data_IF_968175498795
#
_entry.id   IF_968175498795
#
_cell.length_a   1.000
_cell.length_b   1.000
_cell.length_c   1.000
_cell.angle_alpha   90.00
_cell.angle_beta   90.00
_cell.angle_gamma   90.00
#
_symmetry.space_group_name_H-M   'P 1'
#
loop_
_entity.id
_entity.type
_entity.pdbx_description
1 polymer ?
#
# COMPACT_ATOMS: atom_id res chain seq x y z
N UNK A 1 32.54 -46.33 -35.04
CA UNK A 1 32.23 -45.66 -33.97
C UNK A 1 32.35 -44.04 -34.50
N UNK A 2 31.23 -44.07 -34.46
CA UNK A 2 30.70 -42.46 -34.30
C UNK A 2 30.98 -42.10 -33.23
N UNK A 3 31.69 -40.51 -33.06
CA UNK A 3 31.58 -39.21 -32.55
C UNK A 3 30.36 -39.43 -31.58
N UNK A 4 30.71 -39.57 -30.35
CA UNK A 4 29.87 -39.09 -29.39
C UNK A 4 30.31 -37.64 -29.02
N UNK A 5 30.05 -36.86 -29.73
CA UNK A 5 30.30 -35.34 -29.28
C UNK A 5 29.24 -35.14 -28.33
N UNK A 6 29.51 -35.44 -27.29
CA UNK A 6 28.76 -34.59 -25.79
C UNK A 6 28.36 -33.75 -25.60
N UNK A 7 26.69 -34.20 -25.28
CA UNK A 7 25.58 -33.67 -24.76
C UNK A 7 26.67 -32.89 -23.38
N UNK A 8 27.65 -33.62 -22.77
CA UNK A 8 28.45 -33.27 -21.52
C UNK A 8 29.29 -32.05 -21.64
N UNK A 9 29.61 -31.49 -22.87
CA UNK A 9 30.13 -30.67 -22.99
C UNK A 9 29.43 -29.14 -23.43
N UNK A 10 27.97 -29.05 -23.07
CA UNK A 10 26.88 -28.18 -23.46
C UNK A 10 26.65 -27.77 -22.32
N UNK A 11 26.42 -29.33 -21.25
CA UNK A 11 26.05 -29.16 -20.42
C UNK A 11 26.98 -28.35 -18.85
N UNK A 12 28.01 -28.82 -18.95
CA UNK A 12 28.93 -28.04 -17.64
C UNK A 12 29.08 -26.58 -18.55
N UNK A 13 29.18 -26.23 -18.54
CA UNK A 13 29.26 -24.70 -18.84
C UNK A 13 27.98 -23.80 -18.46
N UNK A 14 26.75 -24.48 -18.16
CA UNK A 14 25.57 -24.06 -18.27
C UNK A 14 25.54 -24.31 -16.84
N UNK A 15 25.69 -25.34 -16.04
CA UNK A 15 26.05 -25.57 -14.92
C UNK A 15 26.77 -24.86 -13.93
N UNK A 16 27.66 -24.51 -14.46
CA UNK A 16 28.72 -23.73 -14.00
C UNK A 16 28.33 -22.11 -13.81
N UNK A 17 27.58 -21.82 -14.47
CA UNK A 17 26.56 -20.63 -14.62
C UNK A 17 25.98 -20.50 -13.69
N UNK A 18 24.45 -21.28 -13.59
CA UNK A 18 23.46 -21.71 -12.69
C UNK A 18 23.90 -21.74 -11.26
N UNK A 19 25.25 -22.78 -11.47
CA UNK A 19 25.75 -22.60 -9.99
C UNK A 19 26.73 -21.47 -9.44
N UNK A 20 26.83 -20.62 -10.19
CA UNK A 20 27.69 -19.12 -9.90
C UNK A 20 26.34 -18.52 -9.56
N UNK A 21 25.27 -18.11 -10.00
CA UNK A 21 24.21 -17.60 -9.99
C UNK A 21 23.55 -18.58 -8.44
N UNK A 22 23.80 -19.77 -8.51
CA UNK A 22 22.62 -20.25 -7.08
C UNK A 22 23.66 -20.36 -6.21
N UNK A 23 24.91 -20.81 -6.07
CA UNK A 23 26.44 -20.78 -4.90
C UNK A 23 27.05 -19.90 -4.64
N UNK A 24 26.73 -19.16 -5.61
CA UNK A 24 27.77 -17.55 -5.13
C UNK A 24 27.81 -17.17 -4.02
N UNK A 25 28.98 -16.63 -3.35
CA UNK A 25 29.06 -16.12 -1.72
C UNK A 25 27.93 -16.00 -0.77
N UNK A 26 26.95 -15.25 -1.45
CA UNK A 26 25.86 -14.82 -0.59
C UNK A 26 24.44 -15.94 -0.04
N UNK A 27 24.48 -16.96 -1.17
CA UNK A 27 23.68 -17.94 -0.63
C UNK A 27 23.98 -18.52 0.76
N UNK A 28 25.39 -18.79 1.30
CA UNK A 28 25.54 -19.41 2.72
C UNK A 28 24.88 -18.56 3.37
N UNK A 29 25.83 -17.22 3.28
CA UNK A 29 25.21 -15.71 4.25
C UNK A 29 23.71 -15.49 4.63
N UNK A 30 23.06 -15.70 3.64
CA UNK A 30 21.58 -15.39 3.67
C UNK A 30 20.50 -16.64 3.70
N UNK A 31 21.04 -17.65 3.57
CA UNK A 31 20.57 -19.32 4.45
C UNK A 31 20.57 -18.95 6.17
N UNK A 32 21.65 -18.60 6.37
CA UNK A 32 21.75 -18.24 7.66
C UNK A 32 20.86 -17.10 8.23
N UNK A 33 20.96 -15.95 7.44
CA UNK A 33 19.95 -14.67 8.09
C UNK A 33 18.41 -14.89 7.93
N UNK A 34 18.12 -16.34 6.76
CA UNK A 34 16.33 -16.61 6.85
C UNK A 34 16.25 -17.87 7.55
N UNK A 35 17.54 -18.61 7.92
CA UNK A 35 17.62 -19.15 8.88
C UNK A 35 17.88 -18.97 10.20
N UNK A 36 17.43 -17.95 10.80
CA UNK A 36 17.69 -17.22 12.53
C UNK A 36 16.36 -18.95 13.08
N UNK A 37 15.44 -19.21 12.39
CA UNK A 37 14.44 -20.05 13.13
C UNK A 37 14.51 -21.37 12.57
N UNK A 38 14.27 -22.41 13.23
CA UNK A 38 14.35 -24.10 13.00
C UNK A 38 13.58 -24.37 11.99
N UNK A 39 13.30 -23.61 10.82
CA UNK A 39 12.49 -24.31 9.87
C UNK A 39 13.13 -24.64 9.11
N UNK A 40 13.25 -26.25 9.19
CA UNK A 40 14.05 -26.99 7.96
C UNK A 40 13.45 -27.03 6.98
N UNK A 41 11.96 -27.22 7.30
CA UNK A 41 10.55 -27.51 6.32
C UNK A 41 11.66 -26.41 4.60
N UNK A 42 11.42 -25.17 5.13
CA UNK A 42 11.45 -23.62 4.23
C UNK A 42 12.57 -24.06 4.04
N UNK A 43 13.70 -24.22 4.70
CA UNK A 43 15.18 -24.34 3.90
C UNK A 43 15.31 -25.81 2.52
N UNK A 44 14.68 -26.86 3.00
CA UNK A 44 14.39 -27.72 2.21
C UNK A 44 13.55 -27.64 0.72
N UNK A 45 12.54 -26.83 0.91
CA UNK A 45 11.78 -26.32 0.28
C UNK A 45 12.45 -25.22 -0.95
N UNK A 46 13.03 -24.31 -0.43
CA UNK A 46 14.09 -23.45 -1.20
C UNK A 46 15.35 -23.88 -2.09
N UNK A 47 15.55 -25.38 -1.63
CA UNK A 47 16.37 -25.68 -2.15
C UNK A 47 16.15 -26.71 -3.20
N UNK A 48 15.00 -27.13 -3.52
CA UNK A 48 14.11 -28.04 -4.15
C UNK A 48 13.84 -27.34 -5.57
N UNK A 49 13.17 -26.05 -4.95
CA UNK A 49 12.52 -25.19 -5.94
C UNK A 49 13.79 -24.31 -6.78
N UNK A 50 15.09 -24.42 -6.56
CA UNK A 50 16.26 -23.72 -7.24
C UNK A 50 16.96 -25.20 -7.95
N UNK A 51 16.76 -26.74 -7.60
CA UNK A 51 16.93 -27.46 -8.41
C UNK A 51 16.32 -27.64 -8.87
N UNK A 52 14.89 -27.48 -9.23
CA UNK A 52 13.70 -27.89 -9.97
C UNK A 52 14.12 -26.42 -11.16
N UNK A 53 14.14 -25.36 -10.90
CA UNK A 53 14.41 -24.61 -11.97
C UNK A 53 15.92 -24.95 -12.42
N UNK A 54 16.83 -25.44 -12.21
CA UNK A 54 17.88 -25.43 -12.69
C UNK A 54 18.08 -26.87 -14.05
N UNK A 55 16.90 -27.73 -13.78
CA UNK A 55 16.64 -29.24 -14.01
C UNK A 55 15.40 -28.28 -15.32
N UNK A 56 15.05 -27.70 -15.11
CA UNK A 56 13.77 -26.80 -16.29
C UNK A 56 15.15 -26.33 -16.94
N UNK A 57 15.67 -25.34 -16.79
CA UNK A 57 16.70 -24.64 -17.74
C UNK A 57 17.89 -25.98 -19.03
N UNK A 58 18.12 -26.59 -17.58
CA UNK A 58 19.05 -27.05 -18.35
C UNK A 58 18.73 -28.18 -19.24
N UNK A 59 17.61 -29.17 -18.77
CA UNK A 59 16.89 -30.41 -19.08
C UNK A 59 15.86 -30.19 -19.74
N UNK A 60 14.71 -29.06 -19.81
CA UNK A 60 13.24 -29.17 -19.91
C UNK A 60 13.28 -27.79 -21.06
N UNK A 61 14.13 -27.19 -21.42
CA UNK A 61 13.98 -25.44 -21.49
C UNK A 61 13.89 -25.78 -23.25
N UNK A 62 12.78 -25.37 -23.85
CA UNK A 62 12.29 -25.72 -25.60
C UNK A 62 13.10 -24.99 -26.09
N UNK A 63 13.36 -23.75 -25.65
CA UNK A 63 14.45 -23.05 -26.01
C UNK A 63 16.00 -23.59 -26.48
N UNK A 64 16.47 -24.27 -25.64
CA UNK A 64 17.69 -24.70 -25.71
C UNK A 64 18.87 -23.87 -25.58
N UNK A 65 18.24 -22.76 -24.61
CA UNK A 65 19.83 -21.62 -25.14
C UNK A 65 21.00 -22.09 -25.02
N UNK A 66 22.09 -21.90 -25.52
CA UNK A 66 23.31 -21.69 -25.02
C UNK A 66 23.59 -20.88 -23.52
N UNK A 67 24.89 -21.64 -23.49
CA UNK A 67 25.30 -20.96 -22.09
C UNK A 67 25.64 -19.17 -22.45
N UNK A 68 26.20 -19.29 -23.28
CA UNK A 68 26.28 -17.51 -23.71
C UNK A 68 25.04 -17.10 -24.05
N UNK A 69 23.77 -17.40 -24.00
CA UNK A 69 22.54 -16.71 -24.45
C UNK A 69 22.39 -15.77 -23.75
N UNK A 70 22.34 -13.98 -24.31
CA UNK A 70 21.81 -13.20 -23.30
C UNK A 70 21.07 -12.77 -22.56
N UNK A 71 20.06 -13.86 -22.97
CA UNK A 71 18.58 -14.11 -22.18
C UNK A 71 18.57 -15.37 -20.95
N UNK A 72 19.47 -16.19 -21.14
CA UNK A 72 19.88 -17.35 -20.01
C UNK A 72 19.52 -17.01 -18.66
N UNK A 73 19.92 -15.87 -17.98
CA UNK A 73 20.13 -15.90 -16.90
C UNK A 73 19.14 -15.05 -16.57
N UNK A 74 18.09 -14.48 -16.95
CA UNK A 74 16.80 -13.68 -16.51
C UNK A 74 15.63 -14.60 -16.63
N UNK A 75 15.90 -15.74 -17.81
CA UNK A 75 15.41 -16.76 -17.80
C UNK A 75 15.55 -17.93 -16.69
N UNK A 76 16.40 -18.22 -15.93
CA UNK A 76 16.22 -18.98 -15.24
C UNK A 76 15.57 -18.04 -13.49
N UNK A 77 16.46 -16.96 -13.85
CA UNK A 77 15.40 -16.16 -12.87
C UNK A 77 14.05 -16.13 -12.50
N UNK A 78 13.38 -16.03 -13.71
CA UNK A 78 11.95 -16.29 -13.86
C UNK A 78 11.58 -17.57 -13.34
N UNK A 79 12.01 -18.56 -14.24
CA UNK A 79 11.78 -20.33 -14.11
C UNK A 79 11.57 -20.12 -11.97
N UNK A 80 12.64 -19.66 -11.37
CA UNK A 80 13.11 -19.75 -10.22
C UNK A 80 11.97 -18.89 -9.19
N UNK A 81 11.63 -17.88 -9.77
CA UNK A 81 10.02 -17.02 -9.37
C UNK A 81 9.09 -17.93 -9.32
N UNK A 82 8.99 -18.45 -11.00
CA UNK A 82 7.42 -19.35 -11.00
C UNK A 82 7.45 -20.79 -10.00
N UNK A 83 8.87 -21.65 -9.93
CA UNK A 83 8.58 -22.46 -9.05
C UNK A 83 8.77 -22.68 -7.17
N UNK A 84 9.25 -21.12 -6.77
CA UNK A 84 9.48 -20.80 -5.25
C UNK A 84 7.84 -19.91 -5.41
N UNK A 85 7.11 -19.56 -5.95
CA UNK A 85 5.52 -19.09 -6.14
C UNK A 85 4.82 -19.59 -6.44
N UNK A 86 4.78 -21.01 -6.62
CA UNK A 86 3.94 -21.97 -7.07
C UNK A 86 3.05 -22.85 -5.50
N UNK A 87 4.60 -22.80 -4.99
CA UNK A 87 4.14 -24.34 -4.06
C UNK A 87 3.38 -25.60 -4.16
N UNK A 88 2.37 -25.01 -3.83
CA UNK A 88 1.19 -25.89 -3.64
C UNK A 88 0.31 -26.32 -4.79
N UNK A 89 0.01 -25.32 -5.43
CA UNK A 89 -0.89 -24.58 -6.68
C UNK A 89 -0.55 -24.12 -7.55
N UNK A 90 -0.89 -24.72 -8.96
CA UNK A 90 -0.46 -23.72 -10.22
C UNK A 90 -1.54 -22.48 -9.99
N UNK A 91 -0.45 -21.42 -10.43
CA UNK A 91 -1.02 -20.17 -10.45
C UNK A 91 -2.02 -20.26 -11.51
N UNK A 92 -3.19 -19.42 -11.27
CA UNK A 92 -4.38 -19.46 -11.33
C UNK A 92 -4.72 -18.22 -12.29
N UNK A 93 -5.52 -18.44 -13.37
CA UNK A 93 -5.96 -17.46 -13.95
C UNK A 93 -6.45 -15.71 -13.30
N UNK A 94 -5.69 -14.79 -13.41
CA UNK A 94 -5.61 -13.80 -13.04
C UNK A 94 -7.23 -13.11 -12.78
N UNK A 95 -7.33 -12.63 -11.54
CA UNK A 95 -8.68 -12.94 -11.08
C UNK A 95 -9.59 -11.40 -10.00
N UNK A 96 -9.35 -10.48 -10.72
CA UNK A 96 -9.86 -9.12 -9.96
C UNK A 96 -11.32 -9.09 -9.85
N UNK A 97 -11.10 -8.27 -8.57
CA UNK A 97 -12.79 -8.53 -8.03
C UNK A 97 -13.45 -7.20 -9.26
N UNK A 98 -14.53 -8.11 -8.84
CA UNK A 98 -15.91 -7.59 -10.29
C UNK A 98 -16.71 -6.60 -9.17
N UNK A 99 -16.24 -5.16 -9.39
CA UNK A 99 -16.42 -3.93 -8.82
C UNK A 99 -16.83 -2.68 -9.32
N UNK A 100 -17.18 -1.59 -9.32
CA UNK A 100 -17.65 -0.24 -10.44
C UNK A 100 -16.19 0.84 -10.13
N UNK A 101 -15.04 0.47 -10.00
CA UNK A 101 -13.96 1.10 -10.38
C UNK A 101 -13.43 0.91 -11.64
N UNK A 102 -14.37 0.48 -12.37
CA UNK A 102 -13.54 0.11 -13.30
C UNK A 102 -13.48 1.59 -14.59
N UNK A 103 -12.01 2.17 -14.41
CA UNK A 103 -11.57 3.11 -15.31
C UNK A 103 -10.73 2.26 -16.43
N UNK A 104 -11.24 2.79 -17.40
CA UNK A 104 -11.10 1.86 -18.71
C UNK A 104 -9.38 1.94 -18.95
N UNK A 105 -8.12 2.31 -18.31
CA UNK A 105 -7.20 2.25 -18.08
C UNK A 105 -6.39 1.53 -16.86
N UNK A 106 -7.10 0.98 -16.11
CA UNK A 106 -6.39 0.10 -15.06
C UNK A 106 -5.94 -1.36 -15.59
N UNK A 107 -4.82 -1.93 -16.12
CA UNK A 107 -4.95 -3.04 -16.57
C UNK A 107 -4.74 -4.17 -15.37
N UNK A 108 -5.35 -4.29 -14.74
CA UNK A 108 -5.55 -5.16 -13.51
C UNK A 108 -4.96 -6.64 -13.56
N UNK A 109 -5.75 -7.04 -14.90
CA UNK A 109 -4.65 -8.81 -15.68
C UNK A 109 -4.24 -7.72 -16.75
N UNK A 110 -2.87 -7.27 -17.15
CA UNK A 110 -2.33 -7.01 -18.33
C UNK A 110 -2.43 -7.92 -19.59
N UNK A 111 -3.39 -7.83 -20.35
CA UNK A 111 -2.89 -8.11 -21.69
C UNK A 111 -2.31 -7.68 -22.17
N UNK A 112 -0.90 -8.21 -22.93
CA UNK A 112 -0.40 -7.81 -23.82
C UNK A 112 -1.27 -7.98 -25.18
N UNK A 113 -1.40 -7.02 -25.68
CA UNK A 113 -1.61 -7.28 -27.32
C UNK A 113 -2.39 -8.59 -27.87
N UNK A 114 -3.53 -8.12 -28.86
CA UNK A 114 -4.35 -8.76 -29.82
C UNK A 114 -3.01 -8.78 -30.78
N UNK A 115 -2.83 -9.79 -31.77
CA UNK A 115 -2.50 -10.58 -32.63
C UNK A 115 -1.44 -11.55 -32.64
N UNK A 116 -2.06 -12.98 -32.61
CA UNK A 116 -2.22 -13.71 -33.64
C UNK A 116 -3.82 -14.70 -33.51
N UNK A 117 -4.32 -15.25 -34.41
CA UNK A 117 -5.28 -15.98 -33.61
C UNK A 117 -4.82 -17.33 -33.15
N UNK A 118 -5.73 -17.94 -32.23
CA UNK A 118 -5.35 -18.83 -31.44
C UNK A 118 -4.62 -19.37 -30.19
N UNK A 119 -5.23 -18.72 -29.62
CA UNK A 119 -5.24 -18.90 -27.97
C UNK A 119 -6.61 -19.39 -27.05
N UNK A 120 -5.98 -20.71 -27.21
CA UNK A 120 -7.20 -21.89 -26.49
C UNK A 120 -7.19 -22.08 -25.19
N UNK A 121 -6.04 -21.75 -24.40
CA UNK A 121 -5.86 -21.68 -22.47
C UNK A 121 -6.03 -20.27 -22.17
N UNK A 122 -7.14 -19.58 -21.30
CA UNK A 122 -7.54 -18.72 -20.86
C UNK A 122 -6.32 -18.80 -19.22
N UNK A 123 -5.41 -20.07 -18.80
CA UNK A 123 -4.94 -19.96 -18.00
C UNK A 123 -3.08 -19.26 -17.80
N UNK A 124 -3.43 -18.12 -17.59
CA UNK A 124 -1.46 -17.49 -17.11
C UNK A 124 -0.30 -18.13 -16.95
N UNK A 125 -0.48 -19.31 -15.62
CA UNK A 125 0.06 -20.04 -15.73
C UNK A 125 0.95 -21.22 -17.16
N UNK A 126 0.12 -21.04 -17.82
CA UNK A 126 0.36 -22.01 -19.03
C UNK A 126 1.59 -21.32 -20.10
N UNK A 127 1.12 -20.28 -20.24
CA UNK A 127 2.51 -18.97 -20.69
C UNK A 127 3.59 -19.30 -20.19
N UNK A 128 3.69 -19.40 -18.66
CA UNK A 128 5.09 -19.65 -18.49
C UNK A 128 5.48 -21.04 -18.21
N UNK A 129 7.08 -21.38 -19.07
CA UNK A 129 7.61 -22.24 -19.00
C UNK A 129 7.73 -22.49 -20.43
N UNK A 130 7.14 -21.79 -21.17
CA UNK A 130 6.78 -22.20 -22.61
C UNK A 130 8.14 -22.31 -23.80
N UNK A 131 7.67 -22.31 -24.80
CA UNK A 131 9.15 -22.35 -25.86
C UNK A 131 9.49 -20.69 -26.45
N UNK A 132 8.17 -20.05 -25.85
CA UNK A 132 8.16 -18.51 -26.57
C UNK A 132 9.58 -17.95 -25.67
N UNK A 133 10.20 -16.63 -25.82
CA UNK A 133 11.07 -15.63 -25.73
C UNK A 133 10.25 -15.22 -24.34
N UNK A 134 10.72 -15.63 -22.95
CA UNK A 134 10.31 -14.62 -21.89
C UNK A 134 9.80 -13.81 -21.94
N UNK A 135 9.89 -12.72 -22.62
CA UNK A 135 9.46 -11.15 -23.14
C UNK A 135 7.92 -11.55 -23.55
N UNK A 136 7.70 -12.83 -23.91
CA UNK A 136 6.27 -13.17 -24.59
C UNK A 136 5.57 -13.95 -23.38
N UNK A 137 6.22 -14.06 -22.22
CA UNK A 137 5.44 -15.06 -20.41
C UNK A 137 4.32 -13.66 -20.32
N UNK A 138 2.95 -14.44 -19.77
CA UNK A 138 2.56 -13.55 -19.29
C UNK A 138 2.94 -12.49 -17.79
N UNK A 139 2.13 -11.34 -17.84
CA UNK A 139 2.82 -10.45 -16.96
C UNK A 139 4.22 -10.04 -17.35
N UNK A 140 4.93 -10.46 -18.23
CA UNK A 140 6.52 -9.66 -18.18
C UNK A 140 6.79 -8.64 -19.52
N UNK A 141 7.38 -7.34 -19.25
CA UNK A 141 7.51 -7.04 -19.99
C UNK A 141 9.14 -6.31 -20.17
N UNK A 142 9.46 -6.38 -21.30
CA UNK A 142 10.76 -6.20 -22.04
C UNK A 142 11.46 -5.01 -22.39
N UNK A 143 12.50 -4.72 -22.43
CA UNK A 143 13.10 -3.36 -23.21
C UNK A 143 13.98 -3.89 -24.03
N UNK A 144 14.22 -3.25 -25.16
CA UNK A 144 15.20 -3.56 -26.26
C UNK A 144 16.28 -2.67 -26.04
N UNK A 145 17.59 -3.67 -25.35
CA UNK A 145 18.76 -3.17 -25.26
C UNK A 145 19.51 -3.33 -26.65
N UNK A 146 20.89 -2.18 -26.82
CA UNK A 146 22.24 -2.16 -27.54
C UNK A 146 22.81 -3.21 -27.47
N UNK A 147 23.41 -3.91 -28.50
CA UNK A 147 22.54 -4.72 -29.56
C UNK A 147 22.09 -5.80 -29.71
N UNK A 148 20.34 -4.99 -29.60
CA UNK A 148 18.93 -6.16 -29.50
C UNK A 148 19.55 -7.22 -28.64
N UNK A 149 19.59 -7.06 -27.40
CA UNK A 149 19.52 -7.67 -26.37
C UNK A 149 18.30 -7.84 -25.09
N UNK A 150 17.28 -8.65 -25.12
CA UNK A 150 15.87 -7.81 -24.52
C UNK A 150 15.98 -8.12 -22.88
N UNK A 151 15.83 -7.19 -22.20
CA UNK A 151 15.96 -7.40 -20.62
C UNK A 151 15.00 -7.02 -20.22
N UNK A 152 14.17 -7.57 -19.15
CA UNK A 152 12.83 -7.47 -18.21
C UNK A 152 12.99 -6.46 -17.82
N UNK A 153 12.36 -5.43 -17.86
CA UNK A 153 11.91 -4.41 -17.21
C UNK A 153 10.70 -4.18 -16.02
N UNK A 154 9.92 -5.41 -16.23
CA UNK A 154 8.94 -5.08 -15.43
C UNK A 154 8.06 -6.71 -15.13
N UNK A 155 7.55 -6.56 -13.95
CA UNK A 155 7.04 -7.93 -13.59
C UNK A 155 5.78 -8.04 -13.07
N UNK A 156 4.89 -7.54 -13.24
CA UNK A 156 3.02 -7.86 -13.51
C UNK A 156 2.18 -8.67 -12.99
N UNK A 157 2.24 -9.71 -12.29
CA UNK A 157 1.60 -10.69 -11.67
C UNK A 157 0.36 -9.88 -10.51
N UNK A 158 -0.03 -9.22 -10.37
CA UNK A 158 -1.37 -9.08 -9.55
C UNK A 158 -2.43 -10.24 -9.25
N UNK A 159 -2.68 -10.44 -8.69
CA UNK A 159 -4.08 -11.18 -8.86
C UNK A 159 -4.05 -12.62 -9.11
N UNK A 160 -2.70 -13.32 -9.32
CA UNK A 160 -2.56 -14.27 -9.66
C UNK A 160 -2.21 -16.06 -9.23
N UNK A 161 -3.08 -15.50 -7.15
CA UNK A 161 -2.96 -16.04 -6.61
C UNK A 161 -1.43 -17.12 -5.91
N UNK A 162 -0.26 -15.92 -6.62
CA UNK A 162 0.88 -16.82 -6.42
C UNK A 162 1.32 -17.34 -4.57
N UNK A 163 2.17 -18.00 -4.72
CA UNK A 163 2.01 -18.30 -3.21
C UNK A 163 3.38 -18.93 -2.66
N UNK A 164 3.79 -18.72 -1.36
CA UNK A 164 5.37 -19.04 -1.03
C UNK A 164 6.41 -17.92 -1.08
N UNK A 165 7.45 -18.06 -0.54
CA UNK A 165 8.26 -17.13 -0.61
C UNK A 165 8.61 -16.02 -1.58
N UNK A 166 8.88 -15.33 -1.74
CA UNK A 166 9.62 -14.07 -2.88
C UNK A 166 11.34 -14.45 -3.16
N UNK A 167 11.61 -15.03 -4.29
CA UNK A 167 13.16 -15.17 -4.24
C UNK A 167 13.96 -13.95 -4.02
N UNK A 168 14.69 -13.92 -3.65
CA UNK A 168 16.08 -12.89 -2.89
C UNK A 168 16.90 -12.72 -4.31
N UNK A 169 16.84 -13.31 -5.47
CA UNK A 169 17.33 -13.44 -6.49
C UNK A 169 16.67 -12.63 -7.95
N UNK A 170 15.38 -12.21 -7.66
CA UNK A 170 14.86 -11.39 -8.33
C UNK A 170 15.45 -10.06 -8.47
N UNK A 171 16.64 -9.69 -7.24
CA UNK A 171 17.23 -8.41 -7.31
C UNK A 171 18.36 -8.32 -8.50
N UNK A 172 18.64 -9.52 -9.36
CA UNK A 172 19.45 -9.79 -10.30
C UNK A 172 18.97 -9.29 -11.52
N UNK A 173 17.61 -9.10 -11.58
CA UNK A 173 17.00 -8.59 -12.60
C UNK A 173 17.43 -6.75 -12.08
N UNK A 174 18.31 -6.38 -12.42
CA UNK A 174 18.69 -5.45 -12.51
C UNK A 174 17.88 -4.26 -13.34
N UNK A 175 17.44 -4.53 -14.17
CA UNK A 175 16.72 -3.70 -15.07
C UNK A 175 14.87 -3.00 -14.87
N UNK A 176 14.48 -4.15 -13.87
CA UNK A 176 13.45 -4.06 -13.26
C UNK A 176 12.93 -2.34 -12.77
N UNK A 177 12.39 -2.07 -13.77
CA UNK A 177 11.53 -0.32 -12.84
C UNK A 177 10.27 -0.54 -12.46
N UNK A 178 9.60 -2.03 -12.35
CA UNK A 178 7.92 -2.43 -11.91
C UNK A 178 8.09 -3.45 -11.56
N UNK A 179 8.20 -3.88 -9.88
CA UNK A 179 7.45 -4.94 -9.38
C UNK A 179 6.31 -4.88 -8.94
N UNK A 180 5.09 -5.84 -9.71
CA UNK A 180 3.85 -5.40 -9.05
C UNK A 180 3.22 -7.33 -8.61
N UNK A 181 3.10 -7.34 -7.96
CA UNK A 181 2.29 -8.99 -6.91
C UNK A 181 1.91 -8.54 -6.00
N UNK A 182 0.78 -7.45 -6.42
CA UNK A 182 -0.23 -7.19 -5.04
C UNK A 182 -1.31 -8.27 -5.39
N UNK A 183 -2.00 -8.30 -4.70
CA UNK A 183 -2.97 -9.23 -4.33
C UNK A 183 -3.12 -11.13 -4.36
N UNK A 184 -1.97 -11.22 -3.65
CA UNK A 184 -1.47 -12.51 -4.08
C UNK A 184 -1.67 -13.22 -2.68
N UNK A 185 -0.73 -14.23 -2.35
CA UNK A 185 -0.96 -15.32 -1.03
C UNK A 185 0.57 -15.82 -0.79
N UNK A 186 1.78 -14.75 -1.56
CA UNK A 186 2.97 -14.69 -1.15
C UNK A 186 3.37 -14.68 0.17
N UNK A 187 4.19 -15.27 0.51
CA UNK A 187 4.42 -15.74 2.21
C UNK A 187 6.17 -15.63 2.68
N UNK A 188 6.42 -15.62 4.16
CA UNK A 188 7.82 -15.49 4.16
C UNK A 188 8.09 -13.84 4.58
N UNK A 189 9.54 -13.70 4.71
CA UNK A 189 10.14 -12.34 5.06
C UNK A 189 10.47 -11.60 3.42
N UNK A 190 10.56 -10.14 3.47
CA UNK A 190 10.89 -9.33 2.71
C UNK A 190 12.46 -9.46 2.53
N UNK A 191 12.96 -9.88 0.87
CA UNK A 191 14.57 -9.78 0.83
C UNK A 191 15.07 -9.29 1.14
N UNK A 192 16.19 -8.36 2.14
CA UNK A 192 17.05 -7.45 2.56
C UNK A 192 17.53 -7.09 0.96
N UNK A 193 18.01 -8.28 -0.18
CA UNK A 193 18.52 -7.70 -1.53
C UNK A 193 17.73 -7.10 -2.01
N UNK A 194 16.30 -6.91 -2.05
CA UNK A 194 15.07 -6.39 -2.75
C UNK A 194 15.28 -4.87 -3.35
N UNK A 195 15.97 -3.90 -2.16
CA UNK A 195 16.05 -2.54 -2.42
C UNK A 195 17.50 -2.08 -1.97
N UNK A 196 18.42 -3.25 -2.24
CA UNK A 196 19.77 -3.00 -1.99
C UNK A 196 20.59 -2.57 -3.57
N UNK A 197 21.99 -2.48 -3.94
CA UNK A 197 22.35 -2.14 -4.81
C UNK A 197 22.07 -2.20 -6.49
N UNK A 198 21.38 -3.45 -6.27
CA UNK A 198 21.40 -4.25 -7.30
C UNK A 198 19.82 -3.47 -8.17
N UNK A 199 18.89 -3.06 -7.67
CA UNK A 199 17.62 -2.54 -8.01
C UNK A 199 17.81 -1.07 -8.20
N UNK A 200 18.72 -0.63 -8.62
CA UNK A 200 18.65 1.20 -8.62
C UNK A 200 17.36 1.45 -9.51
N UNK A 201 16.75 0.73 -10.67
CA UNK A 201 16.12 1.60 -11.45
C UNK A 201 14.86 1.13 -11.07
N UNK A 202 14.51 0.58 -9.94
CA UNK A 202 12.91 0.05 -9.69
C UNK A 202 12.57 1.42 -8.75
N UNK A 203 11.39 1.70 -9.76
CA UNK A 203 10.38 2.45 -9.92
C UNK A 203 9.18 2.82 -8.83
N UNK A 204 8.66 1.35 -8.78
CA UNK A 204 7.18 0.78 -8.19
C UNK A 204 7.59 -0.57 -7.64
N UNK A 205 7.23 -0.78 -6.20
CA UNK A 205 7.36 -2.17 -6.24
C UNK A 205 5.73 -2.02 -5.26
N UNK A 206 5.09 -3.05 -5.84
CA UNK A 206 3.65 -3.37 -4.93
C UNK A 206 3.71 -5.00 -4.62
N UNK A 207 3.81 -4.82 -3.12
CA UNK A 207 3.32 -6.35 -2.48
C UNK A 207 1.83 -6.33 -1.44
N UNK A 208 1.57 -4.98 -1.78
CA UNK A 208 -0.15 -5.20 -0.74
C UNK A 208 -0.69 -6.38 -1.20
N UNK A 209 -2.06 -6.63 0.04
CA UNK A 209 -2.47 -7.61 -0.01
C UNK A 209 -1.99 -9.06 0.03
N UNK A 210 -1.17 -9.36 0.98
CA UNK A 210 -0.47 -10.69 0.89
C UNK A 210 -0.45 -10.72 2.11
N UNK A 211 0.58 -12.46 2.76
CA UNK A 211 0.79 -12.77 3.85
C UNK A 211 2.58 -12.66 4.35
N UNK A 212 2.64 -11.80 3.38
CA UNK A 212 4.54 -11.28 4.07
C UNK A 212 4.65 -10.94 5.53
N UNK A 213 5.35 -11.66 5.87
CA UNK A 213 5.39 -11.49 7.61
C UNK A 213 7.10 -10.85 7.83
N UNK A 214 7.28 -10.77 8.81
CA UNK A 214 8.90 -9.92 9.53
C UNK A 214 8.47 -9.06 9.69
N UNK A 215 10.02 -8.24 9.72
CA UNK A 215 10.03 -6.77 9.66
C UNK A 215 10.43 -6.03 8.29
N UNK A 216 10.27 -5.20 8.11
CA UNK A 216 10.77 -4.28 6.85
C UNK A 216 12.23 -4.24 6.82
N UNK A 217 13.32 -4.59 5.66
CA UNK A 217 14.87 -4.80 6.09
C UNK A 217 15.63 -4.20 6.39
N UNK A 218 16.36 -3.49 7.43
CA UNK A 218 17.29 -2.12 7.16
C UNK A 218 18.30 -2.50 6.09
N UNK A 219 18.78 -3.83 5.58
CA UNK A 219 19.27 -4.01 4.41
C UNK A 219 18.87 -3.19 3.40
N UNK A 220 18.15 -2.88 3.49
CA UNK A 220 17.04 -1.31 2.29
C UNK A 220 18.06 -0.15 2.32
N UNK A 221 18.80 -0.35 3.23
CA UNK A 221 19.69 1.18 3.61
C UNK A 221 20.80 1.17 3.60
N UNK A 222 21.28 0.43 4.17
CA UNK A 222 22.98 -0.05 4.41
C UNK A 222 23.67 -0.14 2.96
N UNK A 223 22.89 -0.02 1.60
CA UNK A 223 23.85 0.10 0.44
C UNK A 223 23.17 1.39 0.06
N UNK A 224 22.13 2.30 -0.01
CA UNK A 224 21.58 3.75 -0.33
C UNK A 224 22.70 4.41 0.28
N UNK A 225 23.73 4.82 -0.73
CA UNK A 225 24.80 5.68 -0.29
C UNK A 225 23.86 6.44 -1.54
N UNK A 226 23.44 8.15 -0.69
CA UNK A 226 22.78 9.14 -1.12
C UNK A 226 22.15 9.27 -2.57
N UNK A 227 20.87 8.25 -3.52
CA UNK A 227 20.73 9.23 -4.38
C UNK A 227 20.64 7.90 -5.50
N UNK A 228 21.02 6.66 -5.21
CA UNK A 228 21.47 5.89 -6.23
C UNK A 228 19.47 5.05 -6.94
N UNK A 229 19.06 5.26 -5.65
CA UNK A 229 17.21 4.35 -5.99
C UNK A 229 16.49 5.56 -7.06
N UNK A 230 15.58 4.92 -7.53
CA UNK A 230 14.14 5.68 -8.42
C UNK A 230 13.46 5.27 -7.68
N UNK A 231 13.08 4.47 -6.39
CA UNK A 231 11.76 4.14 -6.10
C UNK A 231 10.49 5.49 -5.32
N UNK A 232 9.72 5.29 -6.53
CA UNK A 232 8.96 6.24 -6.34
C UNK A 232 7.36 5.80 -5.41
N UNK A 233 7.39 4.61 -5.70
CA UNK A 233 6.03 3.95 -5.09
C UNK A 233 6.58 2.68 -4.42
N UNK A 234 6.30 2.77 -2.95
CA UNK A 234 6.53 1.56 -2.06
C UNK A 234 4.92 1.42 -1.35
N UNK A 235 4.33 0.23 -1.86
CA UNK A 235 2.97 -0.33 -1.66
C UNK A 235 3.14 -1.97 -0.86
N UNK A 236 3.61 -1.81 0.50
CA UNK A 236 3.40 -3.21 1.16
C UNK A 236 2.15 -3.34 2.15
N UNK A 237 1.04 -2.71 1.75
CA UNK A 237 -0.01 -2.68 2.54
C UNK A 237 -0.81 -4.24 2.90
N UNK A 238 -2.01 -4.23 3.84
CA UNK A 238 -2.66 -5.34 4.09
C UNK A 238 -1.50 -7.12 3.79
N UNK A 239 -0.81 -6.95 4.61
CA UNK A 239 0.58 -7.80 4.99
C UNK A 239 0.15 -8.04 6.50
N UNK A 240 1.82 -9.07 7.45
CA UNK A 240 1.71 -9.69 8.47
C UNK A 240 3.10 -8.96 8.62
N UNK A 241 3.42 -7.72 8.39
CA UNK A 241 4.71 -6.91 8.64
C UNK A 241 4.83 -6.82 10.15
N UNK A 242 5.75 -7.14 10.85
CA UNK A 242 6.23 -6.55 12.29
C UNK A 242 7.25 -5.50 12.70
N UNK A 243 7.24 -5.32 13.55
CA UNK A 243 8.92 -4.62 14.38
C UNK A 243 8.32 -3.11 13.94
N UNK A 244 9.40 -2.38 13.45
CA UNK A 244 9.33 -0.25 13.44
C UNK A 244 9.45 -0.31 12.17
N UNK A 245 9.06 1.11 11.81
CA UNK A 245 9.07 1.47 10.73
C UNK A 245 10.69 2.15 11.01
N UNK A 246 11.65 1.54 9.90
CA UNK A 246 12.94 1.95 10.27
C UNK A 246 12.79 3.18 9.40
N UNK A 247 13.91 4.48 10.46
CA UNK A 247 14.04 5.59 9.93
C UNK A 247 14.59 6.43 8.27
N UNK A 248 15.37 5.15 7.74
CA UNK A 248 16.35 5.66 6.41
C UNK A 248 14.89 5.29 5.43
N UNK A 249 13.70 4.76 5.32
CA UNK A 249 12.87 4.98 4.86
C UNK A 249 12.79 6.54 3.90
N UNK A 250 13.20 7.41 5.23
CA UNK A 250 13.05 8.50 4.62
C UNK A 250 13.69 8.96 3.43
N UNK A 251 15.45 7.86 3.68
CA UNK A 251 16.40 8.74 2.19
C UNK A 251 15.32 7.91 0.91
N UNK A 252 14.32 7.22 0.80
CA UNK A 252 13.87 7.20 -0.29
C UNK A 252 13.17 8.12 -0.73
N UNK A 253 13.31 8.64 -2.36
CA UNK A 253 12.40 9.85 -3.29
C UNK A 253 10.99 9.18 -3.30
N UNK A 254 10.52 8.81 -2.20
CA UNK A 254 8.95 8.46 -2.81
C UNK A 254 8.20 8.97 -2.77
N UNK A 255 7.12 9.01 -3.81
CA UNK A 255 5.64 9.91 -4.33
C UNK A 255 4.64 9.19 -3.29
N UNK A 256 4.71 7.95 -3.06
CA UNK A 256 3.89 7.10 -2.21
C UNK A 256 4.12 6.04 -1.51
N UNK A 257 3.78 6.01 -0.45
CA UNK A 257 4.01 4.99 0.83
C UNK A 257 2.85 4.38 1.96
N UNK A 258 2.77 3.34 1.05
CA UNK A 258 1.30 2.58 2.20
C UNK A 258 2.01 1.69 2.68
N UNK A 259 1.96 1.38 4.11
CA UNK A 259 2.20 0.53 5.23
C UNK A 259 0.91 0.15 5.24
N UNK A 260 0.05 0.46 5.20
CA UNK A 260 -1.37 0.26 6.40
C UNK A 260 -1.85 -0.95 6.70
N UNK A 261 -2.44 -1.77 7.37
CA UNK A 261 -3.22 -2.74 7.70
C UNK A 261 -2.12 -3.71 7.48
N UNK A 262 -1.08 -3.96 8.61
CA UNK A 262 0.00 -4.58 9.09
C UNK A 262 0.13 -4.58 10.88
N UNK A 263 1.04 -5.40 11.08
CA UNK A 263 1.61 -5.27 12.59
C UNK A 263 3.01 -4.27 13.04
N UNK A 264 3.23 -3.18 12.16
CA UNK A 264 4.11 -2.21 12.93
C UNK A 264 4.06 -1.66 13.96
N UNK A 265 4.71 -1.42 14.76
CA UNK A 265 5.17 -0.71 16.38
C UNK A 265 6.03 -0.18 16.57
N UNK A 266 6.01 0.40 17.21
CA UNK A 266 7.25 1.91 17.37
C UNK A 266 6.44 3.23 17.04
N UNK A 267 7.31 4.10 17.21
CA UNK A 267 6.88 5.76 16.57
C UNK A 267 7.19 5.85 15.45
N UNK A 268 6.37 7.04 14.77
CA UNK A 268 6.31 7.11 13.31
C UNK A 268 7.79 7.66 13.41
N UNK A 269 9.20 7.45 12.44
CA UNK A 269 9.83 8.17 12.48
C UNK A 269 10.18 9.24 11.69
N UNK A 270 10.71 10.48 12.43
CA UNK A 270 10.58 11.90 11.72
C UNK A 270 11.01 11.69 10.64
N UNK A 271 11.86 11.04 10.22
CA UNK A 271 12.20 10.87 8.12
C UNK A 271 11.67 10.54 7.75
N UNK A 272 10.41 9.91 7.75
CA UNK A 272 9.01 9.97 7.15
C UNK A 272 9.26 11.21 6.33
N UNK A 273 9.06 11.88 6.84
CA UNK A 273 8.56 13.31 6.60
C UNK A 273 9.59 14.31 5.84
N UNK A 274 10.65 13.87 5.85
CA UNK A 274 11.60 14.93 4.86
C UNK A 274 11.28 14.54 3.57
N UNK A 275 10.43 13.56 2.88
CA UNK A 275 10.81 13.44 1.83
C UNK A 275 9.61 14.40 1.12
N UNK A 276 10.09 15.16 0.47
CA UNK A 276 8.78 16.57 0.03
C UNK A 276 8.01 16.11 -1.69
N UNK A 277 9.03 15.00 -1.93
CA UNK A 277 8.07 14.42 -3.15
C UNK A 277 6.67 13.58 -2.99
N UNK A 278 6.59 13.70 -1.45
CA UNK A 278 5.44 12.84 -0.99
C UNK A 278 4.39 13.07 -0.51
N UNK A 279 3.66 12.95 -2.03
CA UNK A 279 1.65 13.17 -1.84
C UNK A 279 0.47 12.20 -1.60
N UNK A 280 1.07 10.84 -0.77
CA UNK A 280 0.04 9.86 -0.05
C UNK A 280 1.40 9.58 1.14
N UNK A 281 0.72 9.61 2.18
CA UNK A 281 1.15 8.15 3.24
C UNK A 281 -0.01 8.00 3.80
N UNK A 282 0.10 6.68 4.51
CA UNK A 282 -0.33 5.84 4.56
C UNK A 282 -0.02 4.34 5.50
N UNK A 283 -0.20 4.86 7.17
CA UNK A 283 0.15 4.06 8.02
C UNK A 283 -0.52 3.85 8.58
N UNK A 284 -2.41 3.37 8.15
CA UNK A 284 -3.31 3.70 9.29
C UNK A 284 -3.27 1.66 9.74
N UNK A 285 -4.24 1.51 10.55
CA UNK A 285 -4.23 -0.04 11.15
C UNK A 285 -2.89 -0.61 10.78
N UNK A 286 -2.08 -0.10 12.02
CA UNK A 286 -0.92 -0.41 12.44
C UNK A 286 -0.84 -0.77 14.15
N UNK A 287 0.22 -0.86 14.95
CA UNK A 287 0.36 -0.75 16.40
C UNK A 287 0.80 0.02 16.55
N UNK A 288 1.41 1.27 15.50
CA UNK A 288 2.18 2.63 16.25
C UNK A 288 1.90 3.55 16.82
N UNK A 289 2.90 4.21 17.82
CA UNK A 289 2.47 4.48 19.36
C UNK A 289 3.31 6.02 18.79
N UNK A 290 3.61 7.10 20.16
CA UNK A 290 3.83 8.24 20.18
C UNK A 290 3.36 8.85 19.89
N UNK A 291 3.82 10.11 18.91
CA UNK A 291 2.61 11.49 18.51
C UNK A 291 3.21 11.50 17.13
N UNK A 292 2.43 12.52 16.04
CA UNK A 292 2.56 12.69 15.44
C UNK A 292 3.64 13.70 15.16
N UNK A 293 4.93 13.90 14.34
CA UNK A 293 6.01 14.63 14.47
C UNK A 293 5.15 15.65 13.95
N UNK A 294 5.93 17.06 14.27
CA UNK A 294 5.78 18.55 13.81
C UNK A 294 5.97 18.76 12.42
N UNK A 295 7.55 17.60 11.87
CA UNK A 295 8.30 17.52 10.76
C UNK A 295 6.98 16.81 9.45
N UNK A 296 5.65 16.67 10.04
CA UNK A 296 4.53 16.69 8.88
C UNK A 296 4.49 17.96 7.75
N UNK A 297 4.73 18.99 8.55
CA UNK A 297 4.61 20.26 7.91
C UNK A 297 6.03 20.49 7.04
N UNK A 298 6.68 19.60 6.74
CA UNK A 298 7.36 19.51 5.44
C UNK A 298 7.56 19.04 4.37
N UNK A 299 6.00 18.30 4.69
CA UNK A 299 5.53 17.18 2.84
C UNK A 299 4.67 18.40 2.56
N UNK A 300 5.01 19.41 1.84
CA UNK A 300 4.66 20.57 1.11
C UNK A 300 3.71 19.76 -0.44
N UNK A 301 4.06 18.58 -0.70
CA UNK A 301 3.32 18.22 -1.73
C UNK A 301 2.03 17.29 -0.93
N UNK A 302 1.86 16.81 0.13
CA UNK A 302 1.12 15.72 1.47
C UNK A 302 -0.32 16.59 0.75
N UNK A 303 -1.43 15.42 0.17
CA UNK A 303 -2.31 15.66 -0.48
C UNK A 303 -3.57 14.23 0.86
N UNK A 304 -3.14 13.30 1.02
CA UNK A 304 -3.50 12.19 1.74
C UNK A 304 -2.71 11.73 2.95
N UNK A 305 -3.28 12.03 4.09
CA UNK A 305 -2.52 11.44 5.51
C UNK A 305 -3.35 10.78 6.57
N UNK A 306 -2.93 9.31 6.28
CA UNK A 306 -3.88 8.31 7.02
C UNK A 306 -3.50 7.70 7.99
N UNK A 307 -3.79 7.91 8.88
CA UNK A 307 -2.61 7.22 10.61
C UNK A 307 -3.74 6.60 11.46
N UNK A 308 -4.77 6.72 10.88
CA UNK A 308 -6.32 5.84 11.83
C UNK A 308 -6.10 4.55 12.11
N UNK A 309 -6.58 4.03 13.21
CA UNK A 309 -6.82 3.29 13.56
C UNK A 309 -5.24 2.46 14.31
N UNK A 310 -4.65 3.52 14.90
CA UNK A 310 -3.16 3.43 15.73
C UNK A 310 -3.16 3.76 16.92
N UNK A 311 -2.18 3.55 17.87
CA UNK A 311 -2.01 3.91 19.46
C UNK A 311 -0.93 5.32 19.09
N UNK A 312 -1.05 6.21 17.88
CA UNK A 312 -0.79 7.84 18.59
C UNK A 312 -1.65 8.71 19.01
N UNK A 313 -0.59 9.42 19.95
CA UNK A 313 -1.10 10.17 21.56
C UNK A 313 -0.71 11.39 20.72
N UNK A 314 -1.07 12.25 21.74
CA UNK A 314 -1.11 13.57 21.96
C UNK A 314 -1.31 14.76 20.74
N UNK A 315 -1.09 15.70 21.05
CA UNK A 315 -2.11 17.23 20.45
C UNK A 315 -1.04 17.00 18.78
N UNK A 316 -2.35 17.39 17.66
CA UNK A 316 -2.03 17.34 16.35
C UNK A 316 -1.29 18.29 16.36
N UNK A 317 0.30 18.46 16.01
CA UNK A 317 1.10 19.39 15.83
C UNK A 317 1.01 20.95 15.04
N UNK A 318 0.47 22.30 14.94
CA UNK A 318 0.38 23.28 14.33
C UNK A 318 0.97 23.25 12.77
N UNK A 319 2.11 22.79 13.07
CA UNK A 319 3.18 22.40 11.49
C UNK A 319 2.18 21.96 10.41
N UNK A 320 1.24 21.43 10.88
CA UNK A 320 0.13 20.42 9.90
C UNK A 320 -0.54 21.63 8.84
N UNK A 321 -0.74 22.86 9.36
CA UNK A 321 -0.76 23.72 8.22
C UNK A 321 -0.06 24.29 7.31
N UNK A 322 1.42 23.69 7.21
CA UNK A 322 2.15 23.64 6.55
C UNK A 322 2.41 23.34 5.23
N UNK A 323 1.42 21.75 5.29
CA UNK A 323 1.02 20.78 3.69
C UNK A 323 0.14 21.43 3.71
N UNK A 324 0.00 22.54 2.97
CA UNK A 324 -1.24 23.28 2.12
C UNK A 324 -2.05 22.39 1.18
N UNK A 325 -1.65 21.46 0.43
CA UNK A 325 -2.27 20.55 -0.82
C UNK A 325 -2.82 19.17 0.19
N UNK A 326 -2.95 19.61 1.42
CA UNK A 326 -3.77 18.56 1.93
C UNK A 326 -5.16 18.67 1.43
N UNK A 327 -5.80 17.43 1.16
CA UNK A 327 -6.77 17.26 0.94
C UNK A 327 -7.82 16.33 1.76
N UNK A 328 -6.79 15.52 2.18
CA UNK A 328 -7.55 14.23 3.47
C UNK A 328 -6.69 14.31 4.26
N UNK A 329 -7.27 14.39 5.66
CA UNK A 329 -6.52 14.08 6.93
C UNK A 329 -7.83 13.22 7.59
N UNK A 330 -6.95 11.51 8.19
CA UNK A 330 -7.58 10.74 8.87
C UNK A 330 -7.09 9.96 9.80
N UNK A 331 -7.01 10.66 10.87
CA UNK A 331 -6.44 10.53 12.52
C UNK A 331 -7.62 9.83 13.32
N UNK A 332 -8.55 8.94 12.68
CA UNK A 332 -9.53 8.31 13.78
C UNK A 332 -9.53 6.75 14.33
N UNK A 333 -9.59 6.69 15.37
CA UNK A 333 -9.33 5.86 16.10
C UNK A 333 -8.49 5.96 16.75
N UNK A 334 -7.83 6.57 17.17
CA UNK A 334 -6.09 7.01 17.85
C UNK A 334 -6.57 7.30 19.30
N UNK A 335 -5.47 7.43 19.80
CA UNK A 335 -4.88 7.79 21.21
C UNK A 335 -4.91 9.68 21.16
N UNK A 336 -5.15 10.53 20.26
CA UNK A 336 -4.99 12.16 19.70
C UNK A 336 -5.66 12.62 20.89
N UNK A 337 -5.27 13.99 21.50
CA UNK A 337 -6.19 14.57 22.54
C UNK A 337 -5.81 16.07 22.35
N UNK A 338 -6.32 17.02 22.62
CA UNK A 338 -5.91 18.31 22.62
C UNK A 338 -6.92 18.91 22.00
N UNK A 339 -6.85 20.00 21.21
CA UNK A 339 -8.03 20.76 20.29
C UNK A 339 -7.52 20.76 18.92
N UNK A 340 -8.33 20.98 17.78
CA UNK A 340 -7.93 20.89 16.52
C UNK A 340 -7.12 21.87 16.49
N UNK A 341 -6.45 21.97 15.68
CA UNK A 341 -5.10 23.18 15.66
C UNK A 341 -5.91 24.43 14.55
N UNK A 342 -6.13 25.76 14.82
CA UNK A 342 -6.31 26.57 14.12
C UNK A 342 -5.72 26.37 12.67
N UNK A 343 -4.77 26.09 12.38
CA UNK A 343 -3.82 26.17 11.28
C UNK A 343 -4.54 25.22 10.76
N UNK A 344 -5.19 24.33 11.10
CA UNK A 344 -6.14 23.36 10.06
C UNK A 344 -7.26 23.78 9.14
N UNK A 345 -7.90 24.74 9.93
CA UNK A 345 -9.09 25.44 9.51
C UNK A 345 -8.27 26.70 8.77
N UNK A 346 -7.14 27.56 9.15
CA UNK A 346 -6.96 28.74 8.33
C UNK A 346 -5.67 28.28 7.50
N UNK A 347 -5.34 27.31 7.51
CA UNK A 347 -4.57 27.13 5.87
C UNK A 347 -5.05 25.60 4.83
N UNK A 348 -5.31 25.23 5.42
CA UNK A 348 -6.05 23.91 4.75
C UNK A 348 -7.22 24.24 3.96
N UNK A 349 -6.93 24.81 2.84
CA UNK A 349 -7.73 25.80 1.96
C UNK A 349 -8.82 24.65 1.02
N UNK A 350 -7.34 23.69 0.74
CA UNK A 350 -7.88 22.06 -0.25
C UNK A 350 -8.81 21.02 0.62
N UNK A 351 -8.75 21.44 1.59
CA UNK A 351 -9.02 19.84 2.71
C UNK A 351 -10.63 19.63 2.53
N UNK A 352 -11.22 18.06 1.75
CA UNK A 352 -12.06 17.95 1.45
C UNK A 352 -12.77 17.24 2.83
N UNK A 353 -11.69 15.89 3.49
CA UNK A 353 -12.00 15.61 4.15
C UNK A 353 -11.43 15.11 5.72
N UNK A 354 -11.82 15.59 6.77
CA UNK A 354 -11.37 15.37 7.81
C UNK A 354 -11.75 14.33 9.00
N UNK A 355 -11.18 13.58 9.56
CA UNK A 355 -11.53 12.79 10.11
C UNK A 355 -11.42 12.08 11.41
N UNK A 356 -11.94 12.30 12.26
CA UNK A 356 -11.01 12.37 13.83
C UNK A 356 -12.21 11.56 14.49
N UNK A 357 -13.06 10.88 14.13
CA UNK A 357 -13.52 10.49 15.20
C UNK A 357 -13.06 9.40 16.30
N UNK A 358 -13.30 8.91 17.20
CA UNK A 358 -13.24 7.93 18.41
C UNK A 358 -11.64 8.41 18.79
N UNK A 359 -11.56 9.56 19.54
CA UNK A 359 -9.87 10.17 19.91
C UNK A 359 -10.62 10.35 21.24
N UNK A 360 -9.50 11.71 21.52
CA UNK A 360 -9.76 12.25 22.88
C UNK A 360 -9.47 13.66 22.48
N UNK A 361 -9.97 14.08 21.54
CA UNK A 361 -10.31 15.89 21.38
C UNK A 361 -11.41 16.74 22.54
N UNK A 362 -10.65 17.33 22.45
CA UNK A 362 -11.63 18.56 23.57
C UNK A 362 -11.75 19.93 22.84
N UNK A 363 -12.22 20.87 23.28
CA UNK A 363 -12.61 22.38 22.76
C UNK A 363 -13.39 22.42 22.23
N UNK A 364 -14.08 23.11 21.44
CA UNK A 364 -15.20 24.19 20.61
C UNK A 364 -14.75 23.67 19.20
N UNK A 365 -16.11 23.26 18.11
CA UNK A 365 -16.21 23.71 16.93
C UNK A 365 -15.49 25.16 16.66
N UNK A 366 -14.35 25.51 15.68
CA UNK A 366 -13.74 26.67 15.90
C UNK A 366 -14.96 26.99 14.59
N UNK A 367 -15.37 28.64 14.51
CA UNK A 367 -16.13 29.29 13.55
C UNK A 367 -15.55 29.22 12.28
N UNK A 368 -14.01 29.38 12.72
CA UNK A 368 -12.73 29.07 10.99
C UNK A 368 -13.06 28.11 10.47
N UNK A 369 -13.52 27.12 11.10
CA UNK A 369 -14.09 25.63 9.94
C UNK A 369 -14.91 26.25 8.65
N UNK A 370 -15.87 27.58 8.47
CA UNK A 370 -15.89 28.07 7.20
C UNK A 370 -15.06 28.79 5.93
N UNK A 371 -13.51 28.29 6.64
CA UNK A 371 -12.88 28.62 5.83
C UNK A 371 -11.90 27.35 5.05
N UNK A 372 -12.60 26.47 5.51
CA UNK A 372 -12.97 25.10 4.71
C UNK A 372 -13.69 24.84 3.45
N UNK A 373 -13.69 25.83 2.52
CA UNK A 373 -14.95 25.92 1.45
C UNK A 373 -15.07 24.78 0.58
N UNK A 374 -13.75 23.65 0.66
CA UNK A 374 -14.29 22.49 0.29
C UNK A 374 -14.81 21.23 0.88
N UNK A 375 -14.79 21.20 2.12
CA UNK A 375 -15.14 20.34 3.06
C UNK A 375 -16.17 19.39 2.52
N UNK A 376 -16.41 18.19 2.68
CA UNK A 376 -17.23 17.38 2.00
C UNK A 376 -17.83 16.40 3.10
N UNK A 377 -16.68 16.41 3.75
CA UNK A 377 -16.81 15.46 5.37
C UNK A 377 -15.89 16.15 6.84
N UNK A 378 -16.60 16.24 7.34
CA UNK A 378 -16.36 16.73 9.07
C UNK A 378 -16.81 15.48 9.67
N UNK A 379 -16.05 14.94 10.29
CA UNK A 379 -16.21 13.89 11.40
C UNK A 379 -15.73 13.63 12.67
N UNK A 380 -15.80 13.58 13.66
CA UNK A 380 -15.97 14.29 14.63
C UNK A 380 -16.31 13.68 15.49
N UNK A 381 -17.14 12.61 15.43
CA UNK A 381 -17.95 11.30 16.59
C UNK A 381 -17.08 11.28 17.42
N UNK A 382 -17.74 10.72 18.66
CA UNK A 382 -16.99 10.28 19.87
C UNK A 382 -15.54 10.87 20.37
N UNK A 383 -15.99 11.95 20.64
CA UNK A 383 -14.73 12.70 21.27
C UNK A 383 -14.93 13.42 22.44
N UNK A 384 -14.78 14.47 22.83
CA UNK A 384 -15.09 15.43 23.96
C UNK A 384 -15.37 16.96 23.87
N UNK A 385 -15.66 17.07 22.27
CA UNK A 385 -15.70 18.46 21.89
C UNK A 385 -17.08 19.09 22.94
N UNK A 386 -16.67 20.65 22.99
CA UNK A 386 -18.13 20.51 24.12
C UNK A 386 -18.27 22.20 23.14
N UNK A 387 -19.40 22.85 24.00
CA UNK A 387 -20.05 24.08 23.08
C UNK A 387 -21.24 23.95 22.26
N UNK A 388 -20.90 24.68 21.04
CA UNK A 388 -22.10 24.36 20.04
C UNK A 388 -21.24 24.14 18.85
N UNK A 389 -22.42 23.64 18.09
CA UNK A 389 -22.29 23.35 16.68
C UNK A 389 -21.95 25.22 15.64
N UNK A 390 -21.13 25.33 15.42
CA UNK A 390 -21.11 27.09 14.84
C UNK A 390 -22.13 27.23 13.61
N UNK A 391 -22.84 28.17 13.98
CA UNK A 391 -23.51 28.66 12.77
C UNK A 391 -22.79 28.98 11.13
N UNK A 392 -21.55 29.45 11.58
CA UNK A 392 -21.04 29.55 10.38
C UNK A 392 -20.62 28.09 9.52
N UNK A 393 -20.72 27.24 9.97
CA UNK A 393 -21.07 25.76 8.80
C UNK A 393 -21.57 25.80 7.89
N UNK A 394 -23.03 26.62 8.21
CA UNK A 394 -23.57 26.87 6.87
C UNK A 394 -23.17 27.48 5.62
N UNK A 395 -21.91 28.24 5.69
CA UNK A 395 -21.10 28.54 3.96
C UNK A 395 -20.38 27.27 3.83
N UNK A 396 -20.59 26.12 4.74
CA UNK A 396 -19.91 25.54 4.14
C UNK A 396 -20.90 24.36 2.88
N UNK A 397 -21.25 24.92 1.32
CA UNK A 397 -22.32 24.35 0.89
C UNK A 397 -21.83 23.35 -0.15
N UNK A 398 -20.46 22.58 0.19
CA UNK A 398 -20.14 21.30 -0.42
C UNK A 398 -20.18 19.98 0.69
N UNK A 399 -20.50 20.31 1.73
CA UNK A 399 -20.96 19.54 3.27
C UNK A 399 -21.58 18.61 2.73
N UNK A 400 -21.19 17.19 2.89
CA UNK A 400 -21.94 15.56 2.88
C UNK A 400 -21.95 15.17 4.11
N UNK A 401 -20.65 14.88 4.61
CA UNK A 401 -21.49 14.53 5.98
C UNK A 401 -20.54 15.30 7.34
N UNK A 402 -21.72 15.24 8.57
CA UNK A 402 -21.42 15.41 9.24
C UNK A 402 -21.38 14.86 10.75
N UNK A 403 -20.52 14.17 10.72
CA UNK A 403 -20.53 12.88 11.96
C UNK A 403 -20.27 14.09 13.72
N UNK A 404 -20.86 14.24 14.42
CA UNK A 404 -20.78 15.47 15.77
C UNK A 404 -21.31 14.33 17.20
N UNK A 405 -21.95 13.78 17.10
CA UNK A 405 -22.27 12.28 17.63
C UNK A 405 -21.62 11.72 18.67
N UNK A 406 -22.17 11.32 19.99
CA UNK A 406 -20.65 11.42 21.52
C UNK A 406 -19.84 12.02 21.32
N UNK A 407 -20.16 13.59 22.10
CA UNK A 407 -19.94 14.18 22.55
C UNK A 407 -20.34 15.17 23.40
N UNK A 408 -19.64 16.09 24.17
CA UNK A 408 -20.04 17.02 24.73
C UNK A 408 -20.78 18.60 24.37
N UNK A 409 -21.10 18.51 23.01
CA UNK A 409 -21.86 19.75 22.13
C UNK A 409 -23.12 19.69 22.56
N UNK A 410 -23.79 20.91 22.84
CA UNK A 410 -25.27 21.49 23.32
C UNK A 410 -26.03 22.21 22.20
N UNK A 411 -26.77 22.73 22.15
CA UNK A 411 -27.80 23.65 21.39
C UNK A 411 -28.16 22.68 20.72
N UNK A 412 -28.39 23.91 18.90
CA UNK A 412 -29.28 23.23 18.19
C UNK A 412 -28.49 22.93 16.83
N UNK A 413 -28.72 22.35 16.02
CA UNK A 413 -28.28 22.02 14.63
C UNK A 413 -28.43 23.16 13.86
N UNK A 414 -27.74 24.23 13.13
CA UNK A 414 -27.83 25.00 12.14
C UNK A 414 -29.29 24.91 11.87
N UNK A 415 -30.25 25.43 11.13
CA UNK A 415 -31.20 24.84 10.63
C UNK A 415 -30.98 24.82 8.81
N UNK A 416 -29.92 26.14 8.43
CA UNK A 416 -29.27 26.19 6.85
C UNK A 416 -28.30 24.78 6.60
N UNK A 417 -28.29 24.10 7.53
CA UNK A 417 -27.50 22.96 6.99
C UNK A 417 -28.59 22.00 7.14
N UNK A 418 -29.46 22.06 6.86
CA UNK A 418 -30.76 21.35 7.22
C UNK A 418 -31.32 21.36 5.50
N UNK A 419 -31.20 22.64 5.30
CA UNK A 419 -31.62 22.86 4.04
C UNK A 419 -31.20 22.04 2.87
N UNK A 420 -30.28 22.11 2.78
CA UNK A 420 -29.11 20.80 1.73
C UNK A 420 -30.36 19.83 1.66
N UNK A 421 -31.40 19.02 2.41
CA UNK A 421 -31.94 17.81 2.56
C UNK A 421 -32.78 17.74 1.56
N UNK A 422 -33.66 18.90 1.38
CA UNK A 422 -34.95 19.61 0.33
C UNK A 422 -34.54 19.85 -0.61
N UNK A 423 -34.97 19.16 -1.82
CA UNK A 423 -35.53 19.27 -3.46
C UNK A 423 -34.40 18.67 -4.34
N UNK A 424 -35.17 17.80 -5.10
CA UNK A 424 -34.94 17.08 -6.70
C UNK A 424 -33.61 17.81 -7.72
N UNK A 425 -33.03 16.76 -7.93
CA UNK A 425 -31.74 17.02 -9.15
C UNK A 425 -30.69 17.60 -9.11
N UNK A 426 -29.71 17.42 -7.99
CA UNK A 426 -28.26 17.34 -8.49
C UNK A 426 -27.27 17.55 -7.04
N UNK A 427 -26.25 16.91 -6.89
CA UNK A 427 -25.98 16.39 -5.74
C UNK A 427 -25.11 17.46 -4.82
N UNK A 428 -26.15 18.11 -4.10
CA UNK A 428 -25.83 19.22 -2.94
C UNK A 428 -26.56 18.48 -1.75
N UNK A 429 -26.70 17.70 -2.06
CA UNK A 429 -27.05 16.88 -0.43
C UNK A 429 -26.47 16.07 0.65
N UNK A 430 -26.68 16.69 2.35
CA UNK A 430 -26.20 16.38 2.81
C UNK A 430 -26.47 14.20 3.19
N UNK A 431 -25.73 13.78 2.90
CA UNK A 431 -26.01 12.54 2.87
C UNK A 431 -25.85 11.79 4.66
N UNK A 432 -24.92 12.46 5.31
CA UNK A 432 -24.98 11.86 6.77
C UNK A 432 -24.88 12.97 7.90
N UNK A 433 -25.72 13.19 8.12
CA UNK A 433 -25.89 13.89 10.02
C UNK A 433 -26.36 13.20 10.98
N UNK A 434 -25.00 12.77 11.92
CA UNK A 434 -24.73 12.02 13.17
C UNK A 434 -25.11 13.07 14.57
N UNK A 435 -25.65 13.50 15.36
CA UNK A 435 -25.95 14.43 16.42
C UNK A 435 -26.55 13.31 17.78
N UNK A 436 -26.04 14.23 19.07
CA UNK A 436 -26.95 13.06 20.01
C UNK A 436 -28.24 13.90 20.58
N UNK A 437 -29.16 13.48 19.49
CA UNK A 437 -30.34 14.17 19.06
C UNK A 437 -31.71 13.30 20.37
N UNK A 438 -31.62 11.84 20.52
CA UNK A 438 -32.40 10.97 21.29
C UNK A 438 -32.89 12.14 22.39
N UNK A 439 -33.91 11.97 23.06
CA UNK A 439 -34.20 12.82 24.14
C UNK A 439 -33.30 11.75 25.74
N UNK A 440 -32.97 12.60 26.92
CA UNK A 440 -32.39 11.98 27.29
C UNK A 440 -33.54 11.27 28.20
N UNK A 441 -33.34 9.90 28.80
CA UNK A 441 -34.17 9.26 29.80
C UNK A 441 -34.45 10.23 30.94
N UNK A 442 -33.02 10.95 31.53
CA UNK A 442 -33.93 11.62 33.09
C UNK A 442 -34.52 13.11 32.52
N UNK A 443 -34.46 13.68 31.68
CA UNK A 443 -34.65 14.97 31.45
C UNK A 443 -35.96 15.49 30.12
N UNK A 444 -35.98 14.11 29.25
CA UNK A 444 -37.14 13.92 28.29
C UNK A 444 -36.67 14.84 27.24
N UNK A 445 -35.39 15.96 27.21
CA UNK A 445 -35.16 16.83 26.44
C UNK A 445 -33.89 16.57 25.51
N UNK A 446 -33.58 16.50 24.57
CA UNK A 446 -32.19 16.12 23.63
C UNK A 446 -31.06 17.16 23.70
N UNK A 447 -29.55 17.02 24.11
CA UNK A 447 -28.97 17.34 24.41
C UNK A 447 -28.32 18.42 22.89
N UNK A 448 -28.75 17.92 21.49
CA UNK A 448 -28.80 18.53 20.86
C UNK A 448 -30.15 18.30 19.88
N UNK A 449 -30.62 19.82 19.71
CA UNK A 449 -31.88 19.97 19.11
C UNK A 449 -31.93 19.89 17.45
N UNK A 450 -32.26 18.70 16.67
CA UNK A 450 -32.23 18.52 15.26
C UNK A 450 -33.43 19.58 14.92
N UNK A 451 -33.61 20.34 14.04
CA UNK A 451 -34.79 20.79 13.46
C UNK A 451 -35.59 19.92 12.52
N UNK A 452 -36.77 19.74 12.19
CA UNK A 452 -37.55 19.44 11.19
C UNK A 452 -36.35 18.16 10.72
N UNK A 453 -36.42 16.97 11.37
CA UNK A 453 -36.10 15.80 11.15
C UNK A 453 -34.56 15.87 10.61
N UNK A 454 -34.11 16.68 10.54
CA UNK A 454 -32.68 17.00 9.97
C UNK A 454 -31.64 16.14 10.12
N UNK A 455 -31.60 15.28 10.96
CA UNK A 455 -30.33 14.54 11.71
C UNK A 455 -30.78 12.98 11.15
N UNK A 456 -30.20 12.72 9.99
CA UNK A 456 -30.29 11.35 9.30
C UNK A 456 -29.86 10.25 10.36
N UNK A 457 -29.01 10.36 11.45
CA UNK A 457 -29.41 9.40 12.65
C UNK A 457 -28.86 10.15 14.03
N UNK A 458 -29.92 10.00 14.97
CA UNK A 458 -29.88 10.46 16.31
C UNK A 458 -29.27 9.36 17.38
N UNK A 459 -28.43 10.04 18.22
CA UNK A 459 -28.07 9.15 19.20
C UNK A 459 -28.10 9.42 20.62
N UNK A 460 -27.94 8.59 21.17
CA UNK A 460 -28.37 8.53 23.13
C UNK A 460 -26.71 8.72 23.61
N UNK A 461 -26.57 9.00 25.02
CA UNK A 461 -25.74 9.09 25.84
C UNK A 461 -25.10 7.62 26.10
N UNK A 462 -25.68 6.18 25.31
CA UNK A 462 -25.09 4.94 25.14
C UNK A 462 -24.38 4.67 24.29
N UNK A 463 -24.41 5.53 23.24
CA UNK A 463 -23.90 5.38 21.86
C UNK A 463 -25.26 4.22 20.65
N UNK A 464 -26.48 4.15 21.16
CA UNK A 464 -27.21 3.94 20.77
C UNK A 464 -27.70 4.67 19.85
N UNK A 465 -27.57 4.51 18.06
CA UNK A 465 -28.04 5.58 16.43
C UNK A 465 -29.08 4.95 16.35
N UNK A 466 -30.10 5.69 16.01
CA UNK A 466 -31.22 5.80 15.61
C UNK A 466 -31.32 6.16 14.14
N UNK A 467 -31.45 5.42 13.21
CA UNK A 467 -31.49 6.03 11.44
C UNK A 467 -33.14 6.74 12.17
N UNK A 468 -32.92 8.33 11.31
CA UNK A 468 -34.39 8.78 11.15
C UNK A 468 -35.01 8.33 9.34
#
# INVERSE_FOLDING_TARGET
MAPTTTRDAVEAPKIEIALTIILGKDYFEHVEESGKGNDSELKEFLMETRLKAFDWIVNQDPMHLDYNAPNLVQRFLLVLFYYQTTRHKPWRECNPPAGPQMSANSGFCYEPFFFTGEATSTIWGDQWLSASHECQWAGITCQKMQPAKMQVTELRLSWNQLNGPLPWEIAHLSRLTNLQLGDNMLTGALPGSLLSDSLELLESLSLSHNQISGPIPLAWIESIHEGITKLTSLWIASNRLTGTIPSEIGLLPLKELRLHDNALTGDIPKEVFKQSSLWRLNLGTNDLAGTLPSEVGLLTNLEYLEVNSTRISGPIPSEIGLATLLNEITLSNTNLQGTIPEEIYSQLENLKFLALNNCNFSGTISSSVVLLTYLEWLHLANNRFHGTIPNEIEALTGLRQLLVNRNELTGTVPVSVCQNLAYTDNWRYLDKLAADCLPNPETGVPVIQCPSDCCTSCCDETGLCLAN
#
